data_IF_344375710017
#
_entry.id   IF_344375710017
#
_cell.length_a   1.000
_cell.length_b   1.000
_cell.length_c   1.000
_cell.angle_alpha   90.00
_cell.angle_beta   90.00
_cell.angle_gamma   90.00
#
_symmetry.space_group_name_H-M   'P 1'
#
loop_
_entity.id
_entity.type
_entity.pdbx_description
1 polymer ?
#
# COMPACT_ATOMS: atom_id res chain seq x y z
N UNK A 1 -8.69 -18.59 5.01
CA UNK A 1 -9.66 -18.00 3.57
C UNK A 1 -8.98 -16.86 3.37
N UNK A 2 -9.32 -15.85 4.07
CA UNK A 2 -8.58 -14.65 3.24
C UNK A 2 -7.11 -14.06 2.90
N UNK A 3 -6.65 -14.80 3.34
CA UNK A 3 -4.72 -15.11 2.62
C UNK A 3 -4.87 -15.63 1.65
N UNK A 4 -5.63 -16.83 1.47
CA UNK A 4 -5.11 -17.67 0.12
C UNK A 4 -6.24 -16.75 -0.97
N UNK A 5 -7.31 -16.19 -0.83
CA UNK A 5 -7.91 -14.81 -1.64
C UNK A 5 -6.68 -14.13 -2.01
N UNK A 6 -6.11 -12.99 -0.80
CA UNK A 6 -5.31 -12.31 -1.70
C UNK A 6 -3.81 -12.34 -2.01
N UNK A 7 -3.32 -13.60 -1.23
CA UNK A 7 -2.35 -14.31 -2.18
C UNK A 7 -2.31 -14.75 -3.52
N UNK A 8 -3.51 -15.26 -3.91
CA UNK A 8 -4.17 -15.78 -5.01
C UNK A 8 -3.97 -15.10 -5.91
N UNK A 9 -4.57 -13.62 -5.91
CA UNK A 9 -4.83 -12.46 -6.84
C UNK A 9 -3.07 -11.87 -6.57
N UNK A 10 -2.67 -11.65 -5.98
CA UNK A 10 -1.38 -11.00 -6.31
C UNK A 10 -0.25 -11.71 -6.60
N UNK A 11 -0.10 -12.92 -6.06
CA UNK A 11 0.72 -14.10 -6.68
C UNK A 11 0.70 -13.94 -8.12
N UNK A 12 -0.81 -14.13 -8.80
CA UNK A 12 -0.32 -14.03 -9.95
C UNK A 12 -0.59 -12.99 -11.11
N UNK A 13 -0.39 -11.90 -10.11
CA UNK A 13 -0.20 -10.52 -10.60
C UNK A 13 1.13 -10.34 -10.94
N UNK A 14 1.94 -10.84 -9.77
CA UNK A 14 3.39 -10.78 -9.88
C UNK A 14 3.86 -11.83 -10.90
N UNK A 15 3.50 -12.85 -10.82
CA UNK A 15 4.12 -13.89 -12.07
C UNK A 15 3.42 -13.56 -13.34
N UNK A 16 2.68 -12.91 -13.41
CA UNK A 16 2.42 -12.92 -15.13
C UNK A 16 3.74 -11.67 -15.86
N UNK A 17 4.11 -12.78 -16.79
CA UNK A 17 5.12 -12.30 -17.84
C UNK A 17 4.77 -11.04 -18.13
N UNK A 18 3.73 -10.66 -18.59
CA UNK A 18 3.78 -9.34 -19.04
C UNK A 18 3.45 -8.13 -18.28
N UNK A 19 3.39 -8.66 -17.08
CA UNK A 19 3.95 -7.18 -15.42
C UNK A 19 5.04 -6.73 -15.60
N UNK A 20 6.20 -8.16 -15.89
CA UNK A 20 7.63 -7.94 -16.02
C UNK A 20 8.13 -7.71 -14.44
N UNK A 21 7.05 -8.38 -13.15
CA UNK A 21 8.42 -8.22 -12.08
C UNK A 21 9.30 -8.92 -12.27
N UNK A 22 10.63 -8.74 -11.40
CA UNK A 22 11.45 -8.93 -10.61
C UNK A 22 11.27 -10.39 -9.81
N UNK A 23 11.90 -11.46 -9.58
CA UNK A 23 11.86 -12.62 -9.15
C UNK A 23 12.19 -12.12 -7.90
N UNK A 24 13.36 -11.66 -6.97
CA UNK A 24 13.02 -11.06 -5.67
C UNK A 24 11.58 -10.06 -5.47
N UNK A 25 10.75 -9.25 -6.76
CA UNK A 25 9.73 -8.94 -5.99
C UNK A 25 8.54 -9.72 -5.76
N UNK A 26 8.47 -10.82 -6.67
CA UNK A 26 7.77 -11.74 -6.58
C UNK A 26 8.13 -12.76 -5.32
N UNK A 27 9.35 -13.09 -4.77
CA UNK A 27 9.29 -13.41 -3.45
C UNK A 27 8.60 -13.21 -2.10
N UNK A 28 8.44 -11.56 -2.38
CA UNK A 28 8.09 -10.98 -1.31
C UNK A 28 6.20 -10.57 -0.93
N UNK A 29 6.03 -11.72 -2.16
CA UNK A 29 4.04 -11.65 -1.81
C UNK A 29 3.50 -11.93 -0.69
N UNK A 30 4.04 -13.29 0.00
CA UNK A 30 3.08 -13.91 1.07
C UNK A 30 3.55 -12.88 2.11
N UNK A 31 4.83 -12.72 2.69
CA UNK A 31 4.67 -11.67 2.97
C UNK A 31 4.27 -10.30 3.51
N UNK A 32 3.78 -9.70 2.08
CA UNK A 32 3.11 -7.84 1.59
C UNK A 32 1.76 -8.64 2.42
N UNK A 33 0.94 -9.88 1.90
CA UNK A 33 -0.20 -10.67 2.26
C UNK A 33 -0.20 -10.87 3.49
N UNK A 34 0.32 -11.41 4.37
CA UNK A 34 0.38 -11.15 5.65
C UNK A 34 0.49 -10.17 6.38
N UNK A 35 1.41 -8.75 5.95
CA UNK A 35 1.61 -7.98 6.36
C UNK A 35 0.36 -6.85 6.21
N UNK A 36 -0.36 -7.35 5.22
CA UNK A 36 -1.99 -6.20 4.65
C UNK A 36 -2.75 -6.86 5.45
N UNK A 37 -3.21 -7.86 5.80
CA UNK A 37 -4.22 -8.55 6.97
C UNK A 37 -3.44 -8.13 7.94
N UNK A 38 -2.65 -8.04 8.51
CA UNK A 38 -2.34 -7.63 9.81
C UNK A 38 -1.97 -6.41 10.22
N UNK A 39 -2.09 -5.49 9.31
CA UNK A 39 -2.71 -4.12 9.62
C UNK A 39 -4.12 -4.05 9.49
N UNK A 40 -4.99 -4.44 8.17
CA UNK A 40 -6.15 -4.63 8.36
C UNK A 40 -6.88 -4.58 9.91
N UNK A 41 -6.68 -5.77 10.76
CA UNK A 41 -6.83 -6.26 11.88
C UNK A 41 -6.75 -5.13 12.90
N UNK A 42 -5.32 -4.77 12.90
CA UNK A 42 -5.27 -3.69 14.06
C UNK A 42 -6.14 -2.54 13.31
N UNK A 43 -6.19 -1.86 12.00
CA UNK A 43 -7.35 -0.68 11.96
C UNK A 43 -8.36 -0.95 12.65
N UNK A 44 -9.18 -2.43 12.61
CA UNK A 44 -10.27 -2.08 13.67
C UNK A 44 -10.10 -2.65 14.89
N UNK A 45 -9.32 -2.89 15.34
CA UNK A 45 -9.26 -3.00 16.51
C UNK A 45 -8.40 -1.30 17.58
N UNK A 46 -7.80 -0.31 16.88
CA UNK A 46 -6.99 0.58 17.26
C UNK A 46 -8.33 2.24 17.25
N UNK A 47 -9.20 1.73 15.98
CA UNK A 47 -9.82 3.01 15.69
C UNK A 47 -11.74 2.48 15.72
N UNK A 48 -11.73 2.41 16.70
CA UNK A 48 -13.30 1.62 17.01
C UNK A 48 -14.15 2.63 16.44
N UNK A 49 -15.25 3.02 16.24
CA UNK A 49 -16.71 3.80 15.86
C UNK A 49 -16.80 4.12 17.28
N UNK A 50 -17.19 5.63 17.38
CA UNK A 50 -17.87 6.17 18.85
C UNK A 50 -18.80 7.09 18.66
N UNK A 51 -19.61 7.90 18.94
CA UNK A 51 -20.80 8.41 18.44
C UNK A 51 -20.33 10.00 17.68
N UNK A 52 -19.20 10.47 17.90
CA UNK A 52 -18.57 11.68 16.87
C UNK A 52 -17.26 10.65 15.37
N UNK A 53 -17.24 10.15 16.01
CA UNK A 53 -16.17 9.31 15.09
C UNK A 53 -17.31 7.71 14.20
N UNK A 54 -18.02 7.71 14.10
CA UNK A 54 -19.21 7.04 13.76
C UNK A 54 -18.81 5.76 12.80
N UNK A 55 -17.97 6.84 11.38
CA UNK A 55 -17.45 6.84 9.92
C UNK A 55 -16.20 5.96 10.13
N UNK A 56 -15.84 5.57 11.37
CA UNK A 56 -14.34 4.74 11.70
C UNK A 56 -14.91 3.08 11.43
N UNK A 57 -15.18 2.79 10.04
CA UNK A 57 -15.54 1.29 10.17
C UNK A 57 -14.84 1.04 9.21
N UNK A 58 -13.93 -0.14 9.32
CA UNK A 58 -12.56 -1.05 8.44
C UNK A 58 -13.65 -1.82 7.94
N UNK A 59 -13.65 -2.48 7.07
CA UNK A 59 -14.15 -3.44 6.09
C UNK A 59 -13.63 -4.30 4.98
N UNK A 60 -14.00 -5.68 4.53
CA UNK A 60 -13.12 -5.89 3.55
C UNK A 60 -12.90 -5.36 2.13
N UNK A 61 -14.10 -4.12 2.29
CA UNK A 61 -13.93 -3.44 1.25
C UNK A 61 -12.63 -2.60 0.90
N UNK A 62 -12.55 -2.24 1.77
CA UNK A 62 -10.88 -1.14 2.20
C UNK A 62 -9.65 -2.09 1.99
N UNK A 63 -9.46 -3.29 2.57
CA UNK A 63 -8.80 -4.49 2.27
C UNK A 63 -8.62 -4.28 0.31
N UNK A 64 -9.65 -4.90 -0.18
CA UNK A 64 -9.98 -4.44 -1.66
C UNK A 64 -9.40 -3.43 -2.54
N UNK A 65 -9.59 -2.26 -1.80
CA UNK A 65 -9.36 -1.17 -2.74
C UNK A 65 -7.63 -1.24 -2.69
N UNK A 66 -7.42 -1.85 -1.71
CA UNK A 66 -5.77 -1.58 -1.27
C UNK A 66 -5.23 -2.29 -2.29
N UNK A 67 -5.71 -3.55 -1.98
CA UNK A 67 -5.12 -4.87 -3.46
C UNK A 67 -5.08 -4.21 -4.93
N UNK A 68 -6.65 -3.44 -5.30
CA UNK A 68 -7.09 -3.33 -6.23
C UNK A 68 -5.96 -1.94 -6.74
N UNK A 69 -5.63 -1.16 -5.50
CA UNK A 69 -4.14 -0.17 -6.37
C UNK A 69 -2.94 -0.95 -6.60
N UNK A 70 -2.94 -2.07 -5.62
CA UNK A 70 -1.32 -2.53 -6.37
C UNK A 70 -1.23 -3.42 -7.60
N UNK A 71 -2.72 -3.83 -8.19
CA UNK A 71 -2.88 -4.15 -9.28
C UNK A 71 -2.35 -3.80 -10.32
N UNK A 72 -2.52 -2.35 -10.46
CA UNK A 72 -2.13 -1.35 -11.09
C UNK A 72 -0.60 -1.31 -11.61
N UNK A 73 0.36 -1.67 -10.16
CA UNK A 73 1.64 -1.42 -10.88
C UNK A 73 2.30 -2.85 -11.79
N UNK A 74 3.37 -2.28 -12.20
CA UNK A 74 4.29 -3.86 -13.08
C UNK A 74 5.29 -3.11 -12.40
N UNK A 75 6.42 -4.09 -13.52
CA UNK A 75 8.19 -4.27 -13.11
C UNK A 75 8.88 -2.43 -13.07
N UNK A 76 8.20 -1.55 -14.13
CA UNK A 76 8.40 -0.41 -13.82
C UNK A 76 8.67 0.16 -13.07
N UNK A 77 7.29 0.20 -12.23
CA UNK A 77 6.51 0.96 -11.11
C UNK A 77 7.28 0.24 -10.25
N UNK A 78 7.47 -1.00 -9.80
CA UNK A 78 8.50 -1.77 -8.78
C UNK A 78 9.03 -2.28 -8.82
N UNK A 79 10.80 -2.34 -9.56
CA UNK A 79 11.77 -2.69 -10.12
C UNK A 79 12.27 -3.74 -9.12
N UNK A 80 12.24 -3.28 -7.48
CA UNK A 80 13.03 -3.79 -6.89
C UNK A 80 11.64 -4.41 -5.42
N UNK A 81 11.91 -5.34 -4.14
CA UNK A 81 10.78 -5.29 -3.49
C UNK A 81 10.60 -4.46 -2.36
N UNK A 82 11.29 -3.60 -1.87
CA UNK A 82 11.44 -2.11 -1.61
C UNK A 82 10.09 -0.88 -2.72
N UNK A 83 10.16 -1.44 -3.52
CA UNK A 83 9.35 -0.38 -4.42
C UNK A 83 7.57 -0.92 -3.86
N UNK A 84 7.78 -2.15 -3.73
CA UNK A 84 6.45 -2.82 -3.50
C UNK A 84 6.02 -2.60 -2.14
N UNK A 85 6.72 -2.85 -1.60
CA UNK A 85 6.60 -2.42 0.40
C UNK A 85 6.03 -1.06 -0.24
N UNK A 86 6.78 -0.02 -0.52
CA UNK A 86 6.25 1.44 -0.69
C UNK A 86 5.03 1.82 -1.29
N UNK A 87 4.71 0.97 -2.42
CA UNK A 87 3.19 0.96 -3.02
C UNK A 87 2.51 0.88 -2.28
N UNK A 88 2.33 -0.48 -1.41
CA UNK A 88 1.88 -1.03 -0.51
C UNK A 88 1.29 0.24 0.82
N UNK A 89 2.52 0.53 1.12
CA UNK A 89 2.58 1.72 2.32
C UNK A 89 1.35 2.97 1.44
N UNK A 90 1.92 3.52 0.53
CA UNK A 90 1.04 4.30 -0.56
C UNK A 90 -0.56 4.32 -0.34
N UNK A 91 -0.61 2.64 -0.82
CA UNK A 91 -2.49 1.71 -0.96
C UNK A 91 -3.12 2.21 0.71
N UNK A 92 -2.47 1.71 1.20
CA UNK A 92 -2.74 1.75 2.42
C UNK A 92 -2.98 3.11 3.34
N UNK A 93 -1.85 3.93 2.88
CA UNK A 93 -2.33 5.36 3.45
C UNK A 93 -3.36 5.90 2.90
N UNK A 94 -3.39 5.75 1.51
CA UNK A 94 -4.81 6.32 0.79
C UNK A 94 -6.45 6.05 1.63
N UNK A 95 -6.38 4.60 1.53
CA UNK A 95 -7.59 4.02 2.44
C UNK A 95 -7.60 4.22 3.19
N UNK A 96 -7.06 4.24 4.31
CA UNK A 96 -7.32 4.48 5.70
C UNK A 96 -7.51 5.99 6.04
N UNK A 97 -6.22 6.57 5.47
CA UNK A 97 -5.92 8.02 5.63
C UNK A 97 -6.72 8.84 5.68
N UNK A 98 -7.60 8.43 4.57
CA UNK A 98 -9.10 9.30 3.96
C UNK A 98 -9.82 8.99 4.84
N UNK A 99 -9.79 7.82 5.84
CA UNK A 99 -11.32 8.19 6.90
C UNK A 99 -10.53 8.64 8.41
N UNK A 100 -9.53 8.80 8.44
CA UNK A 100 -9.00 9.49 9.94
C UNK A 100 -9.40 11.19 9.78
N UNK A 101 -9.71 11.49 10.76
CA UNK A 101 -10.10 13.08 10.83
C UNK A 101 -8.75 14.12 11.36
N UNK A 102 -8.84 12.95 13.15
CA UNK A 102 -7.59 13.80 13.65
C UNK A 102 -6.27 13.58 13.71
N UNK A 103 -5.29 14.86 13.37
CA UNK A 103 -4.09 14.29 13.20
C UNK A 103 -3.13 13.29 14.15
N UNK A 104 -3.60 13.13 15.18
CA UNK A 104 -3.76 12.39 16.48
C UNK A 104 -3.76 10.89 15.94
N UNK A 105 -4.86 10.69 15.29
CA UNK A 105 -5.70 9.45 14.45
C UNK A 105 -4.67 9.01 13.82
N UNK A 106 -4.33 9.75 12.68
CA UNK A 106 -3.24 9.27 11.80
C UNK A 106 -1.90 9.49 11.92
N UNK A 107 -1.53 10.28 12.95
CA UNK A 107 -0.25 9.92 13.86
C UNK A 107 0.41 8.74 14.17
N UNK A 108 -1.00 8.02 15.02
CA UNK A 108 -1.18 6.67 15.06
C UNK A 108 -1.28 5.41 14.41
N UNK A 109 -2.10 6.04 13.15
CA UNK A 109 -1.38 5.02 11.97
C UNK A 109 -0.32 5.47 11.68
N UNK A 110 0.07 5.87 11.14
CA UNK A 110 1.55 5.90 10.49
C UNK A 110 2.69 5.38 11.53
N UNK A 111 2.27 5.46 13.21
CA UNK A 111 3.29 4.15 13.50
C UNK A 111 2.93 2.75 13.77
N UNK A 112 1.51 2.64 14.14
CA UNK A 112 1.12 1.32 13.14
C UNK A 112 1.35 0.10 12.14
N UNK A 113 1.09 1.61 11.25
CA UNK A 113 1.71 0.61 9.88
C UNK A 113 2.97 0.37 9.71
N UNK A 114 3.93 1.22 10.17
CA UNK A 114 5.30 1.11 10.64
C UNK A 114 5.92 0.38 11.52
N UNK A 115 4.98 -0.27 12.14
CA UNK A 115 5.29 -1.20 12.98
C UNK A 115 5.17 -2.74 12.66
N UNK A 116 3.99 -2.49 11.62
CA UNK A 116 3.36 -3.94 11.05
C UNK A 116 4.65 -3.77 9.86
N UNK A 117 5.02 -3.64 9.07
CA UNK A 117 6.18 -3.11 8.10
C UNK A 117 7.29 -3.79 8.43
N UNK A 118 8.21 -3.33 9.58
CA UNK A 118 9.05 -4.11 10.62
C UNK A 118 8.94 -5.29 11.41
N UNK A 119 7.77 -5.46 10.96
CA UNK A 119 7.39 -6.76 11.56
C UNK A 119 7.39 -7.94 10.92
N UNK A 120 7.21 -7.75 9.72
CA UNK A 120 6.69 -8.30 8.33
C UNK A 120 7.43 -8.70 7.75
N UNK A 121 9.09 -7.62 7.67
CA UNK A 121 10.48 -7.84 6.83
C UNK A 121 11.25 -7.64 7.85
N UNK A 122 12.12 -8.57 7.42
CA UNK A 122 13.36 -8.67 8.30
C UNK A 122 14.59 -7.39 8.07
N UNK A 123 14.50 -7.83 6.58
CA UNK A 123 15.40 -6.67 5.91
C UNK A 123 14.91 -6.16 4.91
N UNK A 124 14.70 -4.70 5.01
CA UNK A 124 14.12 -3.51 3.81
C UNK A 124 14.82 -2.23 4.08
N UNK A 125 14.80 -1.65 3.13
CA UNK A 125 15.40 -0.08 3.19
C UNK A 125 14.38 0.79 4.34
N UNK A 126 14.01 1.13 5.11
CA UNK A 126 13.30 1.92 5.55
C UNK A 126 13.31 3.83 4.99
N UNK A 127 14.22 4.10 4.62
CA UNK A 127 14.29 5.06 3.93
C UNK A 127 13.65 5.27 2.70
N UNK A 128 14.28 4.28 1.59
CA UNK A 128 13.42 4.23 0.03
C UNK A 128 12.08 4.05 0.71
N UNK A 129 11.41 3.02 1.67
CA UNK A 129 9.91 2.43 1.89
C UNK A 129 8.94 4.08 2.11
N UNK A 130 9.74 5.09 3.44
CA UNK A 130 8.91 5.76 4.05
C UNK A 130 9.46 7.15 3.25
N UNK A 131 10.34 7.16 2.47
CA UNK A 131 10.84 9.37 2.40
C UNK A 131 9.51 9.58 1.92
N UNK A 132 9.67 10.70 2.20
CA UNK A 132 7.93 11.96 1.11
C UNK A 132 8.46 12.41 -0.03
N UNK A 133 7.65 12.23 -1.05
CA UNK A 133 6.21 12.06 -0.93
C UNK A 133 6.20 10.98 -1.15
N UNK A 134 5.27 9.71 -0.64
CA UNK A 134 5.03 8.60 -0.78
C UNK A 134 3.56 8.46 -1.52
N UNK A 135 3.66 9.13 -2.87
CA UNK A 135 2.50 9.22 -3.62
C UNK A 135 2.89 8.55 -5.33
N UNK A 136 1.68 7.74 -5.41
CA UNK A 136 1.88 6.86 -6.74
C UNK A 136 0.21 7.67 -7.45
N UNK A 137 0.83 7.88 -8.81
CA UNK A 137 -0.63 8.67 -9.93
C UNK A 137 -0.12 8.03 -11.16
N UNK A 138 -1.69 7.92 -11.89
CA UNK A 138 -1.28 7.39 -13.05
C UNK A 138 -1.11 9.29 -14.68
N UNK A 139 -0.95 10.15 -13.40
CA UNK A 139 -0.92 11.26 -14.15
C UNK A 139 0.37 11.79 -14.61
N UNK A 140 1.26 11.78 -13.10
CA UNK A 140 2.21 13.04 -13.12
C UNK A 140 3.15 12.93 -14.65
N UNK A 141 3.05 11.89 -15.01
CA UNK A 141 3.90 11.59 -16.03
C UNK A 141 3.25 11.79 -17.67
N UNK A 142 1.69 12.80 -17.70
CA UNK A 142 1.30 13.09 -18.59
C UNK A 142 0.05 12.01 -18.91
N UNK A 143 -0.71 13.04 -19.90
CA UNK A 143 -2.48 12.45 -20.19
C UNK A 143 -2.05 11.25 -21.26
N UNK A 144 -1.36 11.08 -22.41
CA UNK A 144 -0.79 10.34 -23.62
C UNK A 144 -1.28 9.32 -23.04
N UNK A 145 -0.47 8.61 -22.55
CA UNK A 145 0.02 7.37 -21.41
C UNK A 145 -0.10 7.19 -20.13
N UNK A 146 -1.14 6.92 -19.52
CA UNK A 146 -1.17 7.13 -18.24
C UNK A 146 -0.89 6.01 -17.09
N UNK A 147 0.61 6.26 -16.77
CA UNK A 147 1.53 5.46 -16.13
C UNK A 147 1.21 5.39 -14.60
N UNK A 148 1.02 4.49 -14.21
CA UNK A 148 1.27 4.54 -12.40
C UNK A 148 1.93 4.39 -11.55
N UNK A 149 2.61 5.21 -11.44
CA UNK A 149 4.18 5.60 -11.05
C UNK A 149 4.50 6.24 -9.97
N UNK A 150 5.24 6.09 -9.26
CA UNK A 150 6.10 7.43 -8.81
C UNK A 150 5.99 8.96 -8.60
N UNK A 151 5.54 9.64 -7.34
CA UNK A 151 5.78 11.23 -7.85
C UNK A 151 6.89 11.77 -7.03
N UNK A 152 8.04 12.00 -7.85
CA UNK A 152 9.57 12.82 -7.18
C UNK A 152 9.08 13.72 -5.88
N UNK A 153 8.36 14.92 -6.57
CA UNK A 153 7.79 16.05 -5.74
C UNK A 153 6.37 16.45 -6.31
N UNK A 154 5.54 16.83 -4.68
CA UNK A 154 4.51 17.99 -5.15
C UNK A 154 4.70 19.03 -6.47
N UNK A 155 5.74 19.33 -6.62
CA UNK A 155 5.65 20.55 -7.88
C UNK A 155 5.65 20.10 -9.19
N UNK A 156 5.95 18.43 -9.29
CA UNK A 156 5.64 17.67 -10.55
C UNK A 156 4.33 16.91 -10.71
N UNK A 157 3.16 17.44 -9.87
CA UNK A 157 1.72 17.33 -9.61
C UNK A 157 0.78 18.89 -10.02
N UNK A 158 1.81 19.69 -10.08
CA UNK A 158 1.12 21.33 -10.81
C UNK A 158 1.37 21.82 -11.89
N UNK A 159 1.61 21.09 -12.88
CA UNK A 159 2.02 20.80 -14.32
C UNK A 159 0.69 20.91 -14.97
#
# INVERSE_FOLDING_TARGET
>A
PLYHIYYSILSQHLANPLNKFSLPTQKICAALVSCALTLHQRMGQTFLPTAIKFHYVFNLRDLANIFQGMLFANGETCPEPNFLIRLWVHEATRVYSDKLVDDRDIETFRKLRGEVVKKSFEEFDEAKVFNSPIIYCHFAEGLVDPKYMPVASWESLNK
#
